data_IF_153065412520
#
_entry.id   IF_153065412520
#
_cell.length_a   1.000
_cell.length_b   1.000
_cell.length_c   1.000
_cell.angle_alpha   90.00
_cell.angle_beta   90.00
_cell.angle_gamma   90.00
#
_symmetry.space_group_name_H-M   'P 1'
#
loop_
_entity.id
_entity.type
_entity.pdbx_description
1 polymer ?
#
# COMPACT_ATOMS: atom_id res chain seq x y z
N UNK A 1 30.97 -6.65 5.51
CA UNK A 1 32.23 -6.17 6.41
C UNK A 1 32.89 -6.53 7.63
N UNK A 2 33.97 -7.75 7.01
CA UNK A 2 34.26 -8.32 8.30
C UNK A 2 35.55 -7.86 8.46
N UNK A 3 35.84 -6.17 8.11
CA UNK A 3 37.10 -5.87 9.22
C UNK A 3 37.19 -5.57 10.10
N UNK A 4 35.69 -5.68 11.04
CA UNK A 4 35.74 -5.08 12.37
C UNK A 4 35.26 -6.48 13.44
N UNK A 5 35.22 -7.66 12.87
CA UNK A 5 34.93 -8.26 13.95
C UNK A 5 36.39 -9.76 13.96
N UNK A 6 37.35 -9.72 14.48
CA UNK A 6 38.07 -11.10 15.36
C UNK A 6 37.06 -12.14 15.30
N UNK A 7 37.22 -13.32 14.56
CA UNK A 7 36.88 -14.46 14.80
C UNK A 7 35.18 -14.12 14.29
N UNK A 8 34.24 -14.51 15.66
CA UNK A 8 32.51 -14.27 15.80
C UNK A 8 32.46 -13.15 16.77
N UNK A 9 33.93 -12.74 17.90
CA UNK A 9 34.13 -11.59 18.48
C UNK A 9 34.08 -10.08 17.80
N UNK A 10 33.31 -8.99 18.19
CA UNK A 10 33.45 -7.82 17.97
C UNK A 10 34.35 -6.78 18.54
N UNK A 11 35.64 -6.82 17.82
CA UNK A 11 36.96 -5.65 17.78
C UNK A 11 36.02 -4.82 19.25
N UNK A 12 37.24 -3.93 19.97
CA UNK A 12 36.55 -3.18 20.97
C UNK A 12 36.56 -1.96 19.96
N UNK A 13 37.07 -1.97 18.88
CA UNK A 13 36.79 -0.64 18.35
C UNK A 13 35.05 -0.60 17.78
N UNK A 14 35.11 -1.95 17.20
CA UNK A 14 32.88 -2.31 16.96
C UNK A 14 32.13 -2.10 17.81
N UNK A 15 33.26 -2.38 19.14
CA UNK A 15 31.69 -2.09 19.86
C UNK A 15 31.70 -0.71 20.36
N UNK A 16 32.81 -0.03 20.27
CA UNK A 16 32.39 1.60 21.02
C UNK A 16 31.64 2.13 19.85
N UNK A 17 32.16 1.88 18.55
CA UNK A 17 31.09 2.00 17.38
C UNK A 17 29.80 1.69 17.70
N UNK A 18 29.57 0.34 18.22
CA UNK A 18 28.17 -0.13 18.75
C UNK A 18 27.19 0.90 19.39
N UNK A 19 28.15 1.22 20.89
CA UNK A 19 27.91 2.12 21.46
C UNK A 19 27.26 3.64 21.22
N UNK A 20 28.21 4.20 20.11
CA UNK A 20 27.71 5.24 19.63
C UNK A 20 26.54 4.90 18.75
N UNK A 21 26.44 3.88 18.53
CA UNK A 21 25.12 3.68 17.51
C UNK A 21 24.09 3.53 18.19
N UNK A 22 23.80 3.08 19.42
CA UNK A 22 22.91 2.70 20.44
C UNK A 22 22.47 4.47 20.88
N UNK A 23 23.41 5.41 21.18
CA UNK A 23 23.18 6.58 21.87
C UNK A 23 22.09 7.12 21.09
N UNK A 24 22.45 7.15 19.64
CA UNK A 24 21.27 7.56 18.25
C UNK A 24 20.00 6.37 18.09
N UNK A 25 20.28 5.43 18.54
CA UNK A 25 18.85 4.01 18.96
C UNK A 25 18.33 5.15 19.76
N UNK A 26 18.52 5.12 20.91
CA UNK A 26 18.20 5.55 22.46
C UNK A 26 16.93 6.69 22.06
N UNK A 27 17.89 7.93 21.46
CA UNK A 27 17.11 9.39 21.02
C UNK A 27 16.40 8.83 20.33
N UNK A 28 16.34 7.68 19.28
CA UNK A 28 14.74 7.97 18.31
C UNK A 28 13.89 7.44 18.78
N UNK A 29 14.62 6.38 19.81
CA UNK A 29 13.20 5.83 20.30
C UNK A 29 12.52 6.52 21.43
N UNK A 30 13.00 7.21 22.73
CA UNK A 30 12.91 8.80 22.64
C UNK A 30 12.11 9.59 22.04
N UNK A 31 12.18 10.05 21.13
CA UNK A 31 11.40 10.87 20.31
C UNK A 31 10.08 10.18 19.84
N UNK A 32 9.99 8.72 19.22
CA UNK A 32 8.87 7.98 18.60
C UNK A 32 8.62 7.87 19.91
N UNK A 33 8.26 7.65 21.32
CA UNK A 33 7.44 7.52 22.76
C UNK A 33 6.75 8.94 22.96
N UNK A 34 7.87 10.00 22.73
CA UNK A 34 7.23 11.04 23.22
C UNK A 34 6.60 11.81 21.82
N UNK A 35 7.14 11.90 20.76
CA UNK A 35 6.53 12.85 19.69
C UNK A 35 4.73 11.84 19.09
N UNK A 36 3.88 12.40 19.49
CA UNK A 36 2.78 11.50 18.63
C UNK A 36 2.56 11.85 17.35
N UNK A 37 2.72 13.16 16.83
CA UNK A 37 2.67 13.52 15.64
C UNK A 37 4.03 12.72 14.55
N UNK A 38 5.13 12.44 15.07
CA UNK A 38 6.15 11.55 14.19
C UNK A 38 5.61 10.31 14.29
N UNK A 39 5.02 9.43 15.44
CA UNK A 39 4.58 8.55 15.62
C UNK A 39 3.39 8.04 14.23
N UNK A 40 2.40 9.20 14.30
CA UNK A 40 1.26 9.08 12.87
C UNK A 40 2.43 9.20 12.14
N UNK A 41 2.73 9.90 11.93
CA UNK A 41 3.58 10.18 10.20
C UNK A 41 3.94 8.78 9.70
N UNK A 42 4.86 8.17 10.97
CA UNK A 42 5.75 6.87 11.00
C UNK A 42 4.52 6.21 10.20
N UNK A 43 3.34 5.72 10.91
CA UNK A 43 2.53 4.57 10.94
C UNK A 43 1.59 4.90 9.75
N UNK A 44 1.56 6.23 8.88
CA UNK A 44 0.54 6.24 7.80
C UNK A 44 1.69 5.83 6.63
N UNK A 45 2.79 6.05 6.72
CA UNK A 45 4.07 5.57 5.49
C UNK A 45 4.07 4.19 5.76
N UNK A 46 3.76 3.07 6.93
CA UNK A 46 3.70 1.91 7.22
C UNK A 46 2.67 1.24 6.60
N UNK A 47 1.47 2.42 7.12
CA UNK A 47 -0.37 1.98 6.70
C UNK A 47 0.06 1.83 4.75
N UNK A 48 0.75 2.87 4.22
CA UNK A 48 0.80 2.86 2.19
C UNK A 48 1.32 1.53 2.07
N UNK A 49 2.56 1.06 2.56
CA UNK A 49 3.26 -0.43 2.60
C UNK A 49 2.05 -1.23 2.83
N UNK A 50 1.32 -1.83 3.87
CA UNK A 50 0.97 -2.60 4.25
C UNK A 50 -0.71 -2.84 3.58
N UNK A 51 -1.41 -1.95 3.19
CA UNK A 51 -1.87 -1.84 2.32
C UNK A 51 -1.61 -2.10 0.97
N UNK A 52 -0.58 -1.82 0.55
CA UNK A 52 -0.50 -2.39 -0.95
C UNK A 52 -0.14 -3.53 -0.52
N UNK A 53 0.79 -4.35 0.02
CA UNK A 53 1.12 -5.43 0.48
C UNK A 53 -0.24 -6.57 0.59
N UNK A 54 -1.09 -5.55 1.26
CA UNK A 54 -2.38 -6.64 1.46
C UNK A 54 -3.35 -7.04 0.27
N UNK A 55 -3.07 -5.79 -0.55
CA UNK A 55 -3.90 -5.83 -2.37
C UNK A 55 -3.45 -7.22 -3.32
N UNK A 56 -2.31 -6.97 -2.93
CA UNK A 56 -1.13 -7.84 -3.55
C UNK A 56 -1.81 -9.41 -3.08
N UNK A 57 -2.25 -9.30 -1.80
CA UNK A 57 -1.79 -10.54 -1.22
C UNK A 57 -3.19 -11.22 -1.92
N UNK A 58 -4.46 -10.53 -2.09
CA UNK A 58 -5.77 -10.76 -2.72
C UNK A 58 -5.83 -10.88 -3.83
N UNK A 59 -4.99 -9.91 -4.68
CA UNK A 59 -5.07 -10.41 -6.16
C UNK A 59 -4.21 -11.72 -6.40
N UNK A 60 -3.04 -11.86 -5.68
CA UNK A 60 -2.16 -13.07 -5.81
C UNK A 60 -2.98 -13.99 -4.78
N UNK A 61 -4.60 -14.40 -4.95
CA UNK A 61 -5.32 -15.55 -4.43
C UNK A 61 -4.95 -16.54 -4.58
N UNK A 62 -3.56 -17.48 -5.45
CA UNK A 62 -3.30 -18.29 -5.23
C UNK A 62 -2.15 -18.88 -4.41
N UNK A 63 -2.27 -20.27 -3.97
CA UNK A 63 -1.26 -20.96 -3.14
C UNK A 63 -1.12 -19.28 -1.93
N UNK A 64 -2.23 -18.99 -1.40
CA UNK A 64 -1.71 -17.83 -0.52
C UNK A 64 -1.04 -16.71 -0.23
N UNK A 65 -0.65 -16.29 -1.45
CA UNK A 65 0.11 -15.56 -1.52
C UNK A 65 1.34 -15.76 -1.84
N UNK A 66 1.68 -16.69 -1.79
CA UNK A 66 3.40 -17.78 -1.82
C UNK A 66 3.71 -18.14 -2.93
N UNK A 67 4.43 -17.49 -3.67
CA UNK A 67 5.18 -17.79 -4.84
C UNK A 67 6.54 -18.50 -4.92
N UNK A 68 6.20 -20.02 -4.58
CA UNK A 68 6.80 -20.83 -5.09
C UNK A 68 6.77 -21.48 -6.77
N UNK A 69 8.61 -20.93 -6.99
CA UNK A 69 8.80 -21.22 -8.55
C UNK A 69 10.31 -21.71 -8.37
N UNK A 70 10.97 -22.19 -9.24
CA UNK A 70 12.29 -23.15 -9.04
C UNK A 70 13.42 -22.15 -9.63
N UNK A 71 12.71 -21.01 -11.00
CA UNK A 71 13.65 -20.31 -11.72
C UNK A 71 13.48 -19.10 -11.05
N UNK A 72 14.65 -17.88 -11.06
CA UNK A 72 14.49 -16.45 -10.18
C UNK A 72 13.75 -15.47 -11.85
N UNK A 73 14.07 -16.09 -12.92
CA UNK A 73 13.59 -15.02 -14.03
C UNK A 73 11.91 -15.33 -14.15
N UNK A 74 11.43 -16.14 -14.03
CA UNK A 74 9.65 -16.63 -13.89
C UNK A 74 9.55 -15.72 -12.51
N UNK A 75 10.06 -15.72 -11.55
CA UNK A 75 9.69 -15.00 -10.40
C UNK A 75 9.41 -13.74 -10.71
N UNK A 76 10.40 -13.01 -11.31
CA UNK A 76 10.44 -10.93 -11.59
C UNK A 76 9.23 -11.04 -12.87
N UNK A 77 9.03 -11.95 -13.98
CA UNK A 77 7.68 -11.75 -14.49
C UNK A 77 6.46 -11.65 -14.18
N UNK A 78 6.00 -12.70 -13.09
CA UNK A 78 4.88 -13.16 -11.76
C UNK A 78 4.95 -11.91 -11.04
N UNK A 79 6.08 -11.27 -10.41
CA UNK A 79 6.04 -10.20 -9.77
C UNK A 79 5.57 -8.80 -10.05
N UNK A 80 6.12 -8.42 -11.26
CA UNK A 80 5.86 -7.34 -12.74
C UNK A 80 4.62 -7.18 -12.88
N UNK A 81 4.46 -8.61 -13.48
CA UNK A 81 2.27 -8.93 -13.75
C UNK A 81 1.72 -8.16 -12.93
N UNK A 82 2.05 -9.32 -11.12
CA UNK A 82 1.34 -8.63 -10.13
C UNK A 82 1.48 -7.45 -9.76
N UNK A 83 2.54 -6.68 -9.91
CA UNK A 83 2.66 -4.88 -9.65
C UNK A 83 1.94 -4.70 -10.80
N UNK A 84 1.87 -4.99 -11.66
CA UNK A 84 1.08 -3.80 -12.75
C UNK A 84 -0.30 -4.25 -12.53
N UNK A 85 -0.84 -5.34 -11.95
CA UNK A 85 -2.40 -5.67 -11.98
C UNK A 85 -3.32 -4.60 -10.38
N UNK A 86 -2.54 -5.18 -9.62
CA UNK A 86 -2.32 -4.28 -8.49
C UNK A 86 -2.22 -2.50 -8.72
N UNK A 87 -1.17 -2.15 -9.56
CA UNK A 87 -1.24 -0.59 -9.44
C UNK A 87 -2.30 -0.10 -10.28
N UNK A 88 -3.17 -1.29 -11.41
CA UNK A 88 -4.10 -0.55 -12.16
C UNK A 88 -5.89 -0.40 -11.29
N UNK A 89 -5.30 -1.31 -10.20
CA UNK A 89 -6.47 -1.46 -9.42
C UNK A 89 -6.34 0.01 -8.46
N UNK A 90 -5.03 0.41 -8.04
CA UNK A 90 -4.94 1.43 -7.26
C UNK A 90 -5.25 2.86 -7.97
N UNK A 91 -4.73 2.39 -9.01
CA UNK A 91 -5.56 3.84 -10.89
C UNK A 91 -6.99 4.01 -10.36
N UNK A 92 -7.76 2.68 -10.56
CA UNK A 92 -9.38 2.58 -10.82
C UNK A 92 -9.70 3.03 -9.51
N UNK A 93 -9.22 2.84 -8.56
CA UNK A 93 -9.74 3.25 -7.13
C UNK A 93 -9.78 4.73 -6.81
N UNK A 94 -8.18 5.07 -7.02
CA UNK A 94 -8.12 6.43 -7.14
C UNK A 94 -9.13 7.57 -7.84
N UNK A 95 -9.14 6.87 -9.67
CA UNK A 95 -10.13 7.61 -10.30
C UNK A 95 -11.46 7.83 -9.82
N UNK A 96 -11.91 6.63 -9.56
CA UNK A 96 -13.76 6.40 -9.21
C UNK A 96 -13.60 7.41 -7.60
N UNK A 97 -12.67 7.24 -6.69
CA UNK A 97 -12.99 8.14 -5.50
C UNK A 97 -12.59 9.94 -6.00
N UNK A 98 -12.11 10.02 -6.69
CA UNK A 98 -12.11 11.48 -6.93
C UNK A 98 -13.40 12.05 -7.48
N UNK A 99 -14.09 10.86 -8.85
CA UNK A 99 -15.35 11.00 -9.20
C UNK A 99 -16.48 11.33 -8.23
N UNK A 100 -16.28 10.24 -6.87
CA UNK A 100 -17.76 9.98 -6.16
C UNK A 100 -17.26 11.49 -5.00
N UNK A 101 -15.88 12.02 -4.91
CA UNK A 101 -16.02 13.32 -3.47
C UNK A 101 -16.44 14.55 -4.53
N UNK A 102 -16.26 14.52 -6.31
CA UNK A 102 -16.84 15.60 -6.89
C UNK A 102 -18.30 15.63 -7.05
N UNK A 103 -18.77 14.17 -7.13
CA UNK A 103 -20.07 14.05 -7.10
C UNK A 103 -20.76 14.39 -5.30
N UNK A 104 -20.60 14.08 -4.56
CA UNK A 104 -20.72 14.43 -3.01
C UNK A 104 -21.10 15.75 -2.86
N UNK A 105 -19.59 16.60 -3.40
CA UNK A 105 -19.90 17.87 -3.65
C UNK A 105 -20.55 18.36 -4.56
N UNK A 106 -20.86 18.08 -5.43
CA UNK A 106 -21.96 18.69 -6.25
C UNK A 106 -23.49 18.33 -5.47
N UNK A 107 -23.78 17.28 -5.05
CA UNK A 107 -25.00 16.83 -3.96
C UNK A 107 -24.64 17.84 -2.29
N UNK A 108 -24.37 18.49 -2.35
CA UNK A 108 -24.12 19.40 -0.86
C UNK A 108 -23.51 18.55 0.01
N UNK A 109 -22.98 17.35 0.11
CA UNK A 109 -22.48 16.58 1.37
C UNK A 109 -21.15 17.46 1.54
N UNK A 110 -21.19 17.35 3.01
CA UNK A 110 -20.08 18.10 3.33
C UNK A 110 -18.84 16.98 3.14
N UNK A 111 -17.93 17.66 2.05
CA UNK A 111 -16.12 16.47 2.50
C UNK A 111 -15.20 17.34 3.12
N UNK A 112 -15.40 17.14 4.29
CA UNK A 112 -14.31 17.43 4.66
C UNK A 112 -12.74 17.27 4.74
N UNK A 113 -11.96 18.51 4.65
CA UNK A 113 -10.42 18.18 4.10
C UNK A 113 -9.77 16.49 4.80
N UNK A 114 -9.80 17.19 6.09
CA UNK A 114 -9.36 15.57 6.84
C UNK A 114 -9.59 14.65 6.73
N UNK A 115 -10.94 14.28 5.99
CA UNK A 115 -11.83 12.67 5.96
C UNK A 115 -11.11 12.51 4.51
N UNK A 116 -10.92 13.47 3.92
CA UNK A 116 -10.50 13.50 2.25
C UNK A 116 -8.83 12.82 2.28
N UNK A 117 -8.23 13.69 3.06
CA UNK A 117 -6.61 13.32 3.63
C UNK A 117 -6.40 11.78 4.05
N UNK A 118 -7.49 11.24 4.63
CA UNK A 118 -8.01 9.67 5.27
C UNK A 118 -7.90 8.78 4.23
N UNK A 119 -8.55 8.91 3.10
CA UNK A 119 -8.67 7.84 1.72
C UNK A 119 -7.47 7.29 1.81
N UNK A 120 -7.92 5.75 1.35
CA UNK A 120 -6.34 4.78 1.10
C UNK A 120 -6.79 4.24 -0.26
N UNK A 121 -6.54 4.50 -1.22
CA UNK A 121 -6.92 3.33 -2.63
C UNK A 121 -6.37 2.07 -2.51
N UNK A 122 -5.95 1.33 -1.46
CA UNK A 122 -5.99 0.31 -1.73
C UNK A 122 -7.05 -0.76 -0.69
N UNK A 123 -8.45 -0.17 -1.15
CA UNK A 123 -10.02 -0.75 -0.37
C UNK A 123 -10.26 -1.47 -1.39
N UNK A 124 -10.64 -3.09 -1.53
CA UNK A 124 -10.52 -3.82 -2.75
C UNK A 124 -11.76 -4.87 -2.08
N UNK A 125 -12.57 -4.67 -1.32
CA UNK A 125 -13.87 -5.45 -1.12
C UNK A 125 -14.81 -5.63 -2.23
N UNK A 126 -14.45 -4.22 -3.21
CA UNK A 126 -15.99 -3.83 -4.20
C UNK A 126 -15.20 -4.85 -5.44
N UNK A 127 -14.32 -5.44 -4.88
CA UNK A 127 -13.75 -6.44 -6.49
C UNK A 127 -13.72 -7.41 -6.43
N UNK A 128 -14.68 -7.91 -7.01
CA UNK A 128 -14.79 -9.77 -7.23
C UNK A 128 -13.42 -10.29 -7.64
N UNK A 129 -12.41 -10.88 -6.74
CA UNK A 129 -11.19 -11.73 -7.43
C UNK A 129 -11.00 -12.74 -8.08
N UNK A 130 -12.38 -13.35 -7.33
CA UNK A 130 -12.66 -15.03 -7.79
C UNK A 130 -14.15 -15.49 -8.78
N UNK A 131 -13.83 -16.07 -9.98
CA UNK A 131 -14.43 -16.49 -11.03
C UNK A 131 -14.10 -16.39 -11.99
N UNK A 132 -15.54 -16.31 -12.85
CA UNK A 132 -15.50 -16.18 -14.34
C UNK A 132 -15.53 -14.65 -14.70
N UNK A 133 -15.14 -14.04 -14.85
CA UNK A 133 -14.84 -12.80 -15.37
C UNK A 133 -15.39 -12.53 -17.06
N UNK A 134 -16.46 -12.10 -17.17
CA UNK A 134 -17.29 -12.13 -18.92
C UNK A 134 -16.78 -10.43 -18.84
N UNK A 135 -16.17 -9.46 -20.21
CA UNK A 135 -16.00 -8.76 -20.22
C UNK A 135 -16.86 -8.17 -21.35
N UNK A 136 -18.10 -7.11 -21.10
CA UNK A 136 -18.49 -6.66 -21.50
C UNK A 136 -18.06 -4.50 -21.83
N UNK A 137 -17.67 -4.37 -22.48
CA UNK A 137 -17.22 -2.90 -22.19
C UNK A 137 -18.07 -1.79 -22.71
N UNK A 138 -19.20 -1.15 -21.83
CA UNK A 138 -20.51 -0.43 -22.41
C UNK A 138 -19.26 0.80 -23.23
N UNK A 139 -19.93 1.17 -24.21
CA UNK A 139 -19.34 1.83 -25.29
C UNK A 139 -18.93 3.29 -24.69
N UNK A 140 -19.63 3.80 -23.19
CA UNK A 140 -19.12 5.13 -22.63
C UNK A 140 -17.50 4.69 -22.01
N UNK A 141 -17.24 3.46 -21.53
CA UNK A 141 -15.98 3.43 -21.44
C UNK A 141 -14.92 3.29 -22.29
N UNK A 142 -15.30 2.84 -23.39
CA UNK A 142 -14.54 2.44 -24.81
C UNK A 142 -14.25 4.00 -25.26
N UNK A 143 -15.17 5.00 -24.73
CA UNK A 143 -14.66 6.16 -25.11
C UNK A 143 -13.81 6.70 -24.04
N UNK A 144 -13.71 6.22 -23.01
CA UNK A 144 -12.63 6.78 -21.93
C UNK A 144 -13.31 7.48 -20.62
N UNK A 145 -14.76 7.45 -20.64
CA UNK A 145 -15.72 7.71 -19.39
C UNK A 145 -15.89 6.86 -18.65
N UNK A 146 -16.08 7.41 -17.65
CA UNK A 146 -16.83 6.35 -15.98
C UNK A 146 -17.48 5.69 -16.35
N UNK A 147 -17.63 4.62 -15.02
CA UNK A 147 -19.02 3.68 -15.18
C UNK A 147 -20.02 4.84 -14.45
N UNK A 148 -21.20 4.91 -14.80
CA UNK A 148 -22.30 5.53 -13.81
C UNK A 148 -22.30 5.24 -12.37
N UNK A 149 -21.98 5.96 -11.57
CA UNK A 149 -21.43 6.52 -10.00
C UNK A 149 -23.06 5.89 -9.73
N UNK A 150 -23.37 4.45 -8.27
CA UNK A 150 -24.44 4.65 -7.20
C UNK A 150 -24.72 5.59 -7.21
N UNK A 151 -26.29 6.01 -6.93
CA UNK A 151 -26.71 7.49 -6.33
C UNK A 151 -26.33 6.63 -4.53
N UNK A 152 -26.30 7.84 -4.07
CA UNK A 152 -26.26 7.69 -2.37
C UNK A 152 -27.13 6.59 -1.85
N UNK A 153 -27.24 5.91 -0.99
CA UNK A 153 -27.91 5.05 -0.32
C UNK A 153 -28.51 5.82 0.76
N UNK A 154 -29.46 6.58 0.63
CA UNK A 154 -30.32 7.02 2.02
C UNK A 154 -29.95 5.83 3.26
N UNK A 155 -29.31 6.28 4.10
CA UNK A 155 -29.25 5.44 5.41
C UNK A 155 -29.11 6.01 6.22
#
# INVERSE_FOLDING_TARGET
MSTLQVDERPTRLAQAIAEIGRIDKTIHTLNFIDDESRRRGKLQQLNLGEGRHSLAREVFHGKRGELFQRYREGQEDQLSALGLVVNMIVLWNTLYMDAILTQLRREGYPVRPEDEARLSPFGHEHINMLGRYSFSVPDAVARGELRPLGKASET
#
